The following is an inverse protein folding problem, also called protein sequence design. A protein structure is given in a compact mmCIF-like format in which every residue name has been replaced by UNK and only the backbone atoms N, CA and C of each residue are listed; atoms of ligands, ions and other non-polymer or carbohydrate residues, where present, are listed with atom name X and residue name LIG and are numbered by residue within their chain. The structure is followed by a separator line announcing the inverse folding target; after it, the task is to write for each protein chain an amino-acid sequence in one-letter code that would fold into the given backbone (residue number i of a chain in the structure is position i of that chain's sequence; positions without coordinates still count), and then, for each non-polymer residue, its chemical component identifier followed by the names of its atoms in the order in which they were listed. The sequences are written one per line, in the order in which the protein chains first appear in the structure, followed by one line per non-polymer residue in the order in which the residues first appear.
data_IF_234058946418
#
_entry.id   IF_234058946418
#
_cell.length_a   1.000
_cell.length_b   1.000
_cell.length_c   1.000
_cell.angle_alpha   90.00
_cell.angle_beta   90.00
_cell.angle_gamma   90.00
#
_symmetry.space_group_name_H-M   'P 1'
#
loop_
_entity.id
_entity.type
_entity.pdbx_description
1 polymer ?
#
# COMPACT_ATOMS: atom_id res chain seq x y z
N UNK A 1 0.78 -16.39 -4.81
CA UNK A 1 1.47 -16.43 -5.51
C UNK A 1 1.99 -18.08 -5.71
N UNK A 2 2.91 -18.99 -6.55
CA UNK A 2 3.31 -19.97 -6.82
C UNK A 2 4.44 -20.60 -5.44
N UNK A 3 5.39 -19.40 -4.97
CA UNK A 3 6.27 -19.70 -4.69
C UNK A 3 6.25 -19.73 -2.98
N UNK A 4 5.21 -18.89 -2.91
CA UNK A 4 5.49 -18.95 -1.48
C UNK A 4 5.88 -17.76 -0.76
N UNK A 5 5.56 -16.47 -2.17
CA UNK A 5 6.50 -15.12 -1.98
C UNK A 5 4.53 -13.55 -2.42
N UNK A 6 4.52 -12.79 -2.02
CA UNK A 6 4.13 -11.97 -2.14
C UNK A 6 4.82 -10.25 -2.37
N UNK A 7 3.95 -9.51 -3.12
CA UNK A 7 4.10 -8.15 -3.52
C UNK A 7 3.60 -7.19 -2.29
N UNK A 8 4.38 -6.42 -1.37
CA UNK A 8 4.10 -5.85 -0.40
C UNK A 8 3.39 -4.64 -1.15
N UNK A 9 1.95 -4.44 -0.85
CA UNK A 9 1.30 -3.34 -0.89
C UNK A 9 0.74 -2.01 0.40
N UNK A 10 0.65 -1.16 -0.11
CA UNK A 10 0.45 0.27 0.67
C UNK A 10 -0.28 -0.16 1.94
N UNK A 11 0.43 0.71 2.96
CA UNK A 11 0.03 0.03 4.43
C UNK A 11 0.50 -0.67 5.23
N UNK A 12 1.14 -1.85 4.16
CA UNK A 12 1.17 -3.12 5.05
C UNK A 12 2.76 -3.14 5.75
N UNK A 13 3.14 -3.56 6.86
CA UNK A 13 4.30 -3.37 7.54
C UNK A 13 4.73 -4.96 7.86
N UNK A 14 5.86 -4.66 8.26
CA UNK A 14 6.48 -6.48 8.94
C UNK A 14 5.56 -7.11 9.81
N UNK A 15 5.29 -5.99 10.52
CA UNK A 15 4.48 -6.47 11.49
C UNK A 15 2.63 -7.03 11.38
N UNK A 16 2.37 -6.20 10.39
CA UNK A 16 1.23 -6.64 9.99
C UNK A 16 1.39 -8.01 9.15
N UNK A 17 2.31 -8.44 8.54
CA UNK A 17 2.44 -9.47 7.66
C UNK A 17 2.74 -10.62 8.82
N UNK A 18 3.34 -10.13 9.50
CA UNK A 18 4.01 -11.56 10.84
C UNK A 18 3.07 -11.70 11.23
N UNK A 19 2.03 -10.64 11.92
CA UNK A 19 0.74 -11.28 12.88
C UNK A 19 -0.09 -11.79 12.00
N UNK A 20 -0.64 -11.70 11.05
CA UNK A 20 -1.58 -12.65 10.20
C UNK A 20 -0.70 -13.66 9.83
N UNK A 21 0.34 -14.21 9.87
CA UNK A 21 1.29 -15.20 9.33
C UNK A 21 1.75 -15.88 10.47
N UNK A 22 1.11 -15.81 12.00
CA UNK A 22 1.67 -15.74 13.17
C UNK A 22 2.66 -16.66 13.61
N UNK A 23 4.02 -15.34 13.24
CA UNK A 23 4.74 -15.68 12.86
C UNK A 23 5.42 -14.29 13.81
N UNK A 24 6.74 -14.64 14.24
CA UNK A 24 7.75 -13.20 15.01
C UNK A 24 7.95 -12.50 13.85
N UNK A 25 8.28 -11.38 13.85
CA UNK A 25 8.92 -10.22 13.48
C UNK A 25 9.65 -10.23 12.71
N UNK A 26 10.75 -11.07 13.58
CA UNK A 26 12.27 -11.63 13.30
C UNK A 26 12.42 -12.83 12.71
N UNK A 27 11.48 -13.75 12.29
CA UNK A 27 11.48 -14.54 11.75
C UNK A 27 11.21 -14.51 10.30
N UNK A 28 10.26 -13.27 9.60
CA UNK A 28 10.22 -12.86 8.84
C UNK A 28 10.99 -12.22 7.79
N UNK A 29 12.01 -11.61 9.27
CA UNK A 29 13.02 -10.62 8.17
C UNK A 29 14.12 -12.06 8.11
N UNK A 30 14.69 -12.56 8.87
CA UNK A 30 15.50 -13.76 8.76
C UNK A 30 15.43 -14.06 7.47
N UNK A 31 13.95 -14.49 6.86
CA UNK A 31 13.87 -15.33 5.39
C UNK A 31 14.06 -14.26 4.71
N UNK A 32 13.78 -13.50 4.83
CA UNK A 32 14.08 -11.87 3.94
C UNK A 32 15.57 -11.31 3.67
N UNK A 33 16.59 -11.93 4.69
CA UNK A 33 17.47 -11.21 5.15
C UNK A 33 17.30 -9.43 5.26
N UNK A 34 16.50 -9.43 5.84
CA UNK A 34 16.04 -8.12 6.28
C UNK A 34 16.87 -7.63 7.06
N UNK A 35 17.15 -6.56 7.95
CA UNK A 35 17.66 -6.33 9.51
C UNK A 35 16.87 -5.55 9.99
N UNK A 36 16.97 -5.46 11.37
CA UNK A 36 15.93 -4.65 11.79
C UNK A 36 15.71 -3.27 11.73
N UNK A 37 16.55 -2.39 10.62
CA UNK A 37 16.36 -1.06 10.52
C UNK A 37 15.93 -0.99 9.04
N UNK A 38 15.50 -2.08 8.71
CA UNK A 38 14.64 -2.30 6.87
C UNK A 38 13.49 -1.82 7.21
N UNK A 39 13.05 -1.16 6.27
CA UNK A 39 11.71 -0.49 6.34
C UNK A 39 11.05 -1.57 4.72
N UNK A 40 10.27 -1.25 4.40
CA UNK A 40 9.17 -2.47 3.45
C UNK A 40 8.79 -0.92 2.54
N UNK A 41 9.13 -1.65 1.08
CA UNK A 41 8.91 -0.56 0.07
C UNK A 41 7.37 -1.08 -0.97
N UNK A 42 6.59 -0.73 -1.14
CA UNK A 42 5.42 -0.96 -1.84
C UNK A 42 5.65 -1.94 -3.13
N UNK A 43 5.34 -2.92 -3.46
CA UNK A 43 5.37 -3.66 -4.32
C UNK A 43 7.11 -4.76 -4.19
N UNK A 44 7.85 -4.39 -3.10
CA UNK A 44 9.43 -5.24 -3.02
C UNK A 44 8.41 -6.81 -2.47
N UNK A 45 9.21 -7.51 -2.94
CA UNK A 45 8.91 -9.40 -3.00
C UNK A 45 9.30 -9.87 -1.99
N UNK A 46 8.63 -10.16 -0.97
CA UNK A 46 8.75 -10.78 0.10
C UNK A 46 8.13 -12.00 -0.03
N UNK A 47 9.27 -13.01 0.74
CA UNK A 47 8.87 -14.36 1.09
C UNK A 47 8.46 -14.65 2.50
N UNK A 48 7.07 -15.65 2.11
CA UNK A 48 6.44 -16.01 3.19
C UNK A 48 6.29 -17.38 3.99
N UNK A 49 6.35 -17.41 5.29
CA UNK A 49 6.10 -19.25 6.03
C UNK A 49 4.49 -19.17 6.14
N UNK A 50 4.00 -20.08 5.12
CA UNK A 50 2.88 -20.41 5.61
C UNK A 50 2.22 -21.62 6.21
N UNK A 51 3.26 -22.17 7.13
CA UNK A 51 3.48 -23.38 7.87
C UNK A 51 2.16 -23.07 8.75
N UNK A 52 2.24 -22.03 9.74
CA UNK A 52 1.04 -21.58 10.65
C UNK A 52 -0.11 -21.23 10.30
N UNK A 53 -0.09 -20.57 9.45
CA UNK A 53 -1.61 -19.94 9.28
C UNK A 53 -1.26 -20.16 7.30
N UNK A 54 -2.34 -20.96 6.82
CA UNK A 54 -2.41 -21.21 5.68
C UNK A 54 -2.12 -20.07 4.45
N UNK A 55 -1.71 -20.14 3.49
CA UNK A 55 -2.16 -18.97 2.24
C UNK A 55 -3.67 -18.39 2.10
N UNK A 56 -4.87 -19.28 2.30
CA UNK A 56 -5.87 -18.77 1.90
C UNK A 56 -6.66 -17.78 3.42
N UNK A 57 -6.04 -18.12 4.74
CA UNK A 57 -6.78 -17.49 5.79
C UNK A 57 -5.82 -16.14 5.72
N UNK A 58 -4.37 -16.45 5.11
CA UNK A 58 -3.67 -15.37 5.42
C UNK A 58 -4.12 -14.08 4.26
N UNK A 59 -4.53 -14.77 2.85
CA UNK A 59 -5.34 -13.69 2.28
C UNK A 59 -6.68 -13.32 2.72
N UNK A 60 -7.14 -13.73 3.29
CA UNK A 60 -8.37 -13.40 4.01
C UNK A 60 -8.22 -12.21 5.02
N UNK A 61 -7.11 -12.36 5.89
CA UNK A 61 -6.76 -11.41 6.67
C UNK A 61 -6.05 -10.51 6.16
N UNK A 62 -5.90 -10.20 5.19
CA UNK A 62 -4.93 -9.24 4.01
C UNK A 62 -6.08 -7.95 3.69
N UNK A 63 -6.96 -8.94 3.05
CA UNK A 63 -8.44 -8.40 2.68
C UNK A 63 -8.95 -7.69 3.48
N UNK A 64 -9.69 -8.07 4.67
CA UNK A 64 -10.01 -7.98 5.61
C UNK A 64 -9.20 -6.38 6.02
N UNK A 65 -7.78 -5.98 6.17
CA UNK A 65 -7.27 -4.84 6.96
C UNK A 65 -7.35 -4.11 5.91
N UNK A 66 -7.16 -4.98 4.59
CA UNK A 66 -6.98 -2.99 3.63
C UNK A 66 -9.03 -2.59 3.41
N UNK A 67 -9.69 -3.49 3.17
CA UNK A 67 -11.34 -3.18 3.44
C UNK A 67 -11.19 -1.77 4.38
N UNK A 68 -11.09 -2.66 5.62
CA UNK A 68 -11.33 -1.96 6.96
C UNK A 68 -10.17 -0.53 6.78
N UNK A 69 -9.25 -0.41 6.23
CA UNK A 69 -8.44 0.65 6.05
C UNK A 69 -9.40 1.68 5.07
N UNK A 70 -10.20 1.52 4.20
CA UNK A 70 -10.51 2.11 2.90
C UNK A 70 -11.73 2.02 3.90
N UNK A 71 -12.59 1.88 3.89
CA UNK A 71 -13.78 1.46 5.05
C UNK A 71 -13.97 3.08 5.97
N UNK A 72 -12.93 3.14 6.70
CA UNK A 72 -13.12 3.93 7.95
C UNK A 72 -12.45 5.49 7.02
N UNK A 73 -11.45 5.56 6.36
CA UNK A 73 -11.12 6.44 5.40
C UNK A 73 -12.85 7.25 4.73
N UNK A 74 -13.40 6.39 4.19
CA UNK A 74 -14.18 6.76 3.50
C UNK A 74 -15.76 7.21 4.69
N UNK A 75 -15.37 6.53 5.62
CA UNK A 75 -16.58 7.74 6.47
C UNK A 75 -16.30 9.01 6.90
N UNK A 76 -14.98 9.38 7.05
CA UNK A 76 -14.85 10.73 7.19
C UNK A 76 -14.38 11.31 5.99
N UNK A 77 -14.10 10.99 4.72
CA UNK A 77 -14.15 11.93 3.73
C UNK A 77 -14.86 11.13 2.57
N UNK A 78 -14.98 11.75 1.50
CA UNK A 78 -15.49 11.59 0.07
C UNK A 78 -14.98 12.21 -1.21
N UNK A 79 -14.66 11.72 -2.34
CA UNK A 79 -14.27 12.28 -3.19
C UNK A 79 -15.39 13.15 -4.39
N UNK A 80 -14.74 14.42 -4.23
CA UNK A 80 -15.91 15.69 -4.71
C UNK A 80 -15.66 15.73 -6.45
N UNK A 81 -14.18 15.09 -6.68
CA UNK A 81 -13.40 15.25 -8.18
C UNK A 81 -12.51 14.61 -8.67
N UNK A 82 -11.87 14.60 -9.51
CA UNK A 82 -10.32 14.44 -9.92
C UNK A 82 -10.24 15.73 -10.82
N UNK A 83 -8.41 15.90 -10.69
CA UNK A 83 -7.83 16.45 -11.25
C UNK A 83 -6.48 15.65 -12.21
N UNK A 84 -6.23 16.36 -13.53
CA UNK A 84 -4.92 15.32 -14.15
C UNK A 84 -3.81 16.61 -13.75
N UNK A 85 -2.56 15.92 -13.48
CA UNK A 85 -1.52 16.84 -13.23
C UNK A 85 -0.46 16.01 -14.21
N UNK A 86 0.65 16.70 -14.73
CA UNK A 86 1.81 16.39 -15.29
C UNK A 86 2.64 16.39 -14.08
N UNK A 87 3.66 15.69 -13.63
CA UNK A 87 4.16 15.65 -12.80
C UNK A 87 5.82 16.55 -13.59
N UNK A 88 6.38 17.29 -12.97
CA UNK A 88 7.45 18.32 -12.92
C UNK A 88 8.37 17.83 -12.01
N UNK A 89 9.60 18.59 -12.45
CA UNK A 89 11.01 18.41 -11.54
C UNK A 89 11.13 18.60 -10.15
N UNK A 90 11.31 17.50 -9.52
CA UNK A 90 10.82 17.66 -7.96
C UNK A 90 10.17 16.55 -7.39
N UNK A 91 8.74 16.74 -8.28
CA UNK A 91 7.34 16.12 -7.79
C UNK A 91 8.01 14.72 -7.76
N UNK A 92 7.19 14.07 -6.82
CA UNK A 92 6.68 12.76 -7.12
C UNK A 92 5.20 12.67 -6.87
N UNK A 93 4.53 11.07 -6.97
CA UNK A 93 3.32 10.80 -6.81
C UNK A 93 3.22 10.95 -4.79
N UNK A 94 4.08 10.35 -4.12
CA UNK A 94 4.10 10.23 -2.51
C UNK A 94 4.27 12.22 -2.15
N UNK A 95 4.35 13.23 -3.17
CA UNK A 95 4.19 14.58 -2.95
C UNK A 95 3.07 15.10 -3.26
N UNK A 96 2.60 14.61 -4.48
CA UNK A 96 1.09 15.20 -4.36
C UNK A 96 -0.07 14.31 -3.52
N UNK A 97 0.14 12.98 -3.11
CA UNK A 97 -0.87 12.71 -1.83
C UNK A 97 -0.64 13.36 -0.72
N UNK A 98 0.72 13.53 -0.48
CA UNK A 98 0.81 14.49 1.01
C UNK A 98 0.53 16.31 0.43
N UNK A 99 0.43 16.58 -0.69
CA UNK A 99 -0.52 18.09 -1.15
C UNK A 99 -1.65 17.93 -0.93
N UNK A 100 -2.43 16.71 -1.68
CA UNK A 100 -3.75 16.79 -2.11
C UNK A 100 -4.27 16.51 -0.38
N UNK A 101 -3.64 15.74 0.47
CA UNK A 101 -3.91 15.24 1.50
C UNK A 101 -4.94 14.14 1.20
N UNK A 102 -4.25 13.22 0.54
CA UNK A 102 -5.23 11.70 0.20
C UNK A 102 -3.79 10.68 0.19
N UNK A 103 -4.98 9.11 1.13
CA UNK A 103 -3.76 8.12 1.14
C UNK A 103 -3.22 7.80 -0.28
N UNK A 104 -1.96 7.43 -0.23
CA UNK A 104 -1.29 7.04 -1.80
C UNK A 104 -1.86 5.67 -1.92
N UNK A 105 -2.42 4.36 -1.42
CA UNK A 105 -3.73 3.61 -1.71
C UNK A 105 -4.96 4.15 -2.68
N UNK A 106 -5.49 5.26 -2.39
CA UNK A 106 -6.40 5.86 -2.99
C UNK A 106 -5.73 6.81 -4.19
N UNK A 107 -4.70 7.50 -4.32
CA UNK A 107 -4.16 7.84 -5.43
C UNK A 107 -3.70 6.44 -6.63
N UNK A 108 -3.75 5.68 -6.00
CA UNK A 108 -2.92 4.15 -6.59
C UNK A 108 -4.58 4.05 -7.25
N UNK A 109 -5.36 3.45 -7.04
CA UNK A 109 -6.14 3.48 -7.23
C UNK A 109 -7.17 3.74 -8.18
N UNK A 110 -6.95 5.45 -8.22
CA UNK A 110 -7.02 6.67 -9.46
C UNK A 110 -6.19 6.12 -10.32
N UNK A 111 -4.93 5.59 -10.97
CA UNK A 111 -4.20 5.67 -11.49
C UNK A 111 -3.68 3.83 -11.56
N UNK A 112 -4.86 2.99 -11.61
CA UNK A 112 -4.63 1.27 -11.97
C UNK A 112 -3.52 0.92 -12.53
N UNK A 113 -3.57 1.87 -13.77
CA UNK A 113 -2.67 1.00 -14.77
C UNK A 113 -1.33 1.75 -14.87
N UNK A 114 -1.21 2.71 -14.06
CA UNK A 114 0.21 2.95 -13.82
C UNK A 114 1.51 2.16 -12.83
N UNK A 115 2.37 1.79 -13.29
CA UNK A 115 4.00 1.10 -12.55
C UNK A 115 4.09 2.14 -11.68
N UNK A 116 3.81 2.52 -10.26
CA UNK A 116 4.48 3.39 -9.95
C UNK A 116 5.92 3.32 -9.12
N UNK A 117 6.66 2.51 -9.56
CA UNK A 117 8.25 2.57 -9.46
C UNK A 117 8.97 2.88 -10.60
N UNK A 118 7.73 3.25 -11.52
CA UNK A 118 8.14 4.03 -12.82
C UNK A 118 8.14 5.30 -13.00
N UNK A 119 7.02 5.68 -11.84
CA UNK A 119 6.57 7.27 -11.72
C UNK A 119 7.30 8.27 -11.65
N UNK A 120 7.57 9.05 -12.38
CA UNK A 120 8.37 10.62 -12.21
C UNK A 120 8.08 11.68 -13.11
N UNK A 121 9.27 12.26 -13.34
CA UNK A 121 8.63 13.86 -14.52
C UNK A 121 8.36 13.49 -15.60
N UNK A 122 7.37 13.95 -15.86
CA UNK A 122 6.29 13.80 -17.22
C UNK A 122 5.19 12.63 -17.33
N UNK A 123 5.19 12.20 -16.06
CA UNK A 123 4.28 11.02 -15.83
C UNK A 123 2.74 11.72 -15.38
N UNK A 124 1.89 11.55 -16.50
CA UNK A 124 0.80 12.02 -15.88
C UNK A 124 -0.43 11.19 -15.04
N UNK A 125 -0.69 12.09 -13.86
CA UNK A 125 -1.58 11.40 -12.79
C UNK A 125 -2.95 11.72 -12.27
N UNK A 126 -3.83 11.03 -12.45
CA UNK A 126 -5.02 11.87 -12.12
C UNK A 126 -5.41 11.50 -10.45
N UNK A 127 -5.99 12.91 -9.38
CA UNK A 127 -5.64 13.02 -8.35
C UNK A 127 -7.02 13.19 -7.91
N UNK A 128 -7.59 12.20 -7.00
CA UNK A 128 -8.49 12.59 -6.19
C UNK A 128 -8.33 13.55 -5.44
N UNK A 129 -9.57 14.47 -5.41
CA UNK A 129 -9.95 16.10 -4.20
C UNK A 129 -11.37 15.37 -3.21
N UNK A 130 -10.56 15.72 -2.40
CA UNK A 130 -11.29 15.13 -1.34
C UNK A 130 -11.66 15.97 -0.56
N UNK A 131 -12.89 15.53 0.23
CA UNK A 131 -13.58 16.33 1.57
C UNK A 131 -13.88 15.76 2.96
N UNK A 132 -13.90 16.48 3.96
CA UNK A 132 -14.67 15.43 4.96
C UNK A 132 -16.04 15.23 4.75
N UNK A 133 -16.85 14.49 4.79
CA UNK A 133 -17.95 14.49 5.43
C UNK A 133 -18.93 15.05 5.82
N UNK A 134 -20.10 15.51 5.39
CA UNK A 134 -20.68 16.45 6.20
C UNK A 134 -21.35 15.74 7.96
N UNK A 135 -21.52 16.66 8.97
CA UNK A 135 -21.86 16.21 9.81
C UNK A 135 -23.08 15.90 10.01
#
# INVERSE_FOLDING_TARGET
DRDGSIEVQSDETLGHLSDWLSLKTMALRQLNNLSAKSQLDVGQRLKLDFSRVGRREFEEKRLAYHKNVQDRFFKQFHVVKTETLTLKEGDSAWLLAQRYRVPMWLLRQYNSTLNFNLVGTGTTLTVPQVKKQPN
#
